data_IF_988487797426
#
_entry.id   IF_988487797426
#
_cell.length_a   1.000
_cell.length_b   1.000
_cell.length_c   1.000
_cell.angle_alpha   90.00
_cell.angle_beta   90.00
_cell.angle_gamma   90.00
#
_symmetry.space_group_name_H-M   'P 1'
#
loop_
_entity.id
_entity.type
_entity.pdbx_description
1 polymer ?
#
# COMPACT_ATOMS: atom_id res chain seq x y z
N UNK A 1 60.44 -17.82 -23.00
CA UNK A 1 59.81 -16.66 -23.26
C UNK A 1 58.50 -17.21 -23.77
N UNK A 2 57.16 -17.45 -23.23
CA UNK A 2 56.02 -17.68 -23.29
C UNK A 2 54.73 -18.75 -23.30
N UNK A 3 54.66 -18.64 -21.33
CA UNK A 3 54.15 -19.76 -20.97
C UNK A 3 53.24 -19.24 -20.01
N UNK A 4 53.35 -18.54 -19.53
CA UNK A 4 53.30 -18.03 -18.01
C UNK A 4 52.14 -17.65 -17.54
N UNK A 5 51.78 -16.51 -19.20
CA UNK A 5 50.41 -15.71 -18.93
C UNK A 5 49.14 -16.70 -19.10
N UNK A 6 49.26 -17.73 -19.50
CA UNK A 6 47.93 -18.21 -20.32
C UNK A 6 47.40 -19.19 -18.87
N UNK A 7 48.17 -19.03 -17.61
CA UNK A 7 47.38 -20.03 -16.39
C UNK A 7 46.83 -18.80 -15.45
N UNK A 8 47.15 -17.93 -15.72
CA UNK A 8 46.88 -16.66 -14.72
C UNK A 8 45.44 -16.31 -15.39
N UNK A 9 45.63 -15.84 -16.32
CA UNK A 9 44.06 -15.41 -17.18
C UNK A 9 43.28 -16.54 -16.69
N UNK A 10 43.31 -17.64 -16.78
CA UNK A 10 42.01 -18.95 -16.68
C UNK A 10 41.75 -18.90 -14.97
N UNK A 11 42.54 -19.05 -14.09
CA UNK A 11 42.30 -18.75 -12.53
C UNK A 11 41.59 -17.34 -12.26
N UNK A 12 41.96 -16.18 -13.02
CA UNK A 12 41.35 -14.97 -12.92
C UNK A 12 39.97 -15.21 -12.60
N UNK A 13 39.33 -16.03 -14.32
CA UNK A 13 38.08 -16.34 -14.93
C UNK A 13 37.24 -17.26 -13.86
N UNK A 14 38.11 -17.92 -13.10
CA UNK A 14 37.26 -19.39 -12.58
C UNK A 14 37.27 -18.92 -11.36
N UNK A 15 37.56 -17.42 -10.59
CA UNK A 15 37.12 -16.79 -9.29
C UNK A 15 35.72 -15.62 -9.69
N UNK A 16 35.48 -15.51 -11.16
CA UNK A 16 34.17 -14.41 -11.13
C UNK A 16 32.97 -15.38 -10.85
N UNK A 17 33.06 -16.48 -11.08
CA UNK A 17 32.13 -17.21 -11.11
C UNK A 17 31.25 -18.00 -9.86
N UNK A 18 32.17 -17.87 -8.74
CA UNK A 18 31.48 -18.28 -7.87
C UNK A 18 30.38 -17.51 -6.83
N UNK A 19 30.25 -15.98 -7.35
CA UNK A 19 30.16 -14.83 -6.59
C UNK A 19 28.54 -15.15 -7.32
N UNK A 20 28.02 -15.50 -7.81
CA UNK A 20 26.39 -15.56 -8.40
C UNK A 20 26.01 -15.86 -7.40
N UNK A 21 25.98 -15.57 -6.22
CA UNK A 21 24.94 -15.65 -5.28
C UNK A 21 23.44 -15.34 -6.03
N UNK A 22 22.73 -16.61 -5.94
CA UNK A 22 21.11 -16.52 -6.45
C UNK A 22 20.39 -15.17 -5.81
N UNK A 23 20.41 -14.26 -7.06
CA UNK A 23 19.07 -13.56 -7.23
C UNK A 23 17.86 -14.29 -6.77
N UNK A 24 18.04 -14.48 -5.24
CA UNK A 24 16.96 -15.11 -4.57
C UNK A 24 15.91 -13.65 -4.46
N UNK A 25 14.47 -13.58 -4.68
CA UNK A 25 13.62 -12.05 -4.24
C UNK A 25 13.60 -12.68 -2.92
N UNK A 26 14.77 -11.55 -2.07
CA UNK A 26 14.33 -11.45 -0.41
C UNK A 26 13.04 -11.15 -0.30
N UNK A 27 12.38 -12.16 0.38
CA UNK A 27 10.75 -11.78 0.98
C UNK A 27 10.92 -10.80 2.00
N UNK A 28 10.61 -9.50 1.75
CA UNK A 28 10.62 -8.57 2.05
C UNK A 28 8.82 -8.62 3.27
N UNK A 29 8.43 -9.59 3.18
CA UNK A 29 7.14 -9.50 3.67
C UNK A 29 7.14 -8.70 4.95
N UNK A 30 6.50 -7.74 4.99
CA UNK A 30 5.42 -7.18 6.10
C UNK A 30 4.15 -7.96 6.62
N UNK A 31 4.05 -9.11 7.17
CA UNK A 31 2.32 -9.21 7.32
C UNK A 31 1.95 -8.29 8.62
N UNK A 32 0.52 -8.23 8.15
CA UNK A 32 -0.44 -8.42 9.18
C UNK A 32 -0.09 -8.92 10.67
N UNK A 33 0.11 -8.28 12.01
CA UNK A 33 0.65 -8.79 13.28
C UNK A 33 -0.52 -8.91 14.03
N UNK A 34 -1.51 -7.54 13.79
CA UNK A 34 -2.59 -7.38 14.28
C UNK A 34 -3.53 -6.71 13.97
N UNK A 35 -4.76 -6.54 14.57
CA UNK A 35 -5.79 -5.24 14.65
C UNK A 35 -6.93 -5.41 15.52
N UNK A 36 -7.33 -4.02 15.57
CA UNK A 36 -8.82 -3.97 16.74
C UNK A 36 -8.01 -3.54 18.07
N UNK A 37 -8.89 -3.29 18.60
CA UNK A 37 -10.46 -3.95 19.34
C UNK A 37 -10.78 -3.39 18.12
N UNK A 38 -12.50 -3.49 18.32
CA UNK A 38 -13.20 -2.86 17.06
C UNK A 38 -13.66 -1.32 17.76
N UNK A 39 -14.07 -0.34 17.18
CA UNK A 39 -14.40 0.77 17.91
C UNK A 39 -16.10 1.06 18.47
N UNK A 40 -16.51 1.04 19.40
CA UNK A 40 -17.99 0.83 19.71
C UNK A 40 -18.71 2.06 18.91
N UNK A 41 -17.92 2.91 19.03
CA UNK A 41 -18.67 4.25 18.40
C UNK A 41 -19.00 4.15 16.61
N UNK A 42 -18.05 3.79 15.96
CA UNK A 42 -18.03 3.40 14.86
C UNK A 42 -17.89 2.00 13.79
N UNK A 43 -17.90 0.65 14.33
CA UNK A 43 -17.69 -0.02 13.78
C UNK A 43 -16.73 -0.64 13.41
N UNK A 44 -15.27 -0.01 13.42
CA UNK A 44 -14.01 -0.27 12.32
C UNK A 44 -13.17 -0.34 13.19
N UNK A 45 -12.01 -1.85 13.20
CA UNK A 45 -10.85 -1.49 13.73
C UNK A 45 -10.03 -0.43 14.69
N UNK A 46 -9.99 0.04 15.68
CA UNK A 46 -9.00 1.27 16.08
C UNK A 46 -7.55 1.12 15.15
N UNK A 47 -7.07 0.29 14.82
CA UNK A 47 -5.64 -0.01 14.23
C UNK A 47 -5.64 -1.02 13.14
N UNK A 48 -4.85 -1.28 12.37
CA UNK A 48 -4.10 -2.07 12.06
C UNK A 48 -2.57 -2.15 12.36
N UNK A 49 -1.82 -3.11 12.49
CA UNK A 49 -0.42 -3.09 12.87
C UNK A 49 0.24 -3.95 12.42
N UNK A 50 1.73 -3.72 11.36
CA UNK A 50 2.49 -5.12 10.83
C UNK A 50 3.08 -5.58 11.97
N UNK A 51 4.21 -6.46 11.67
CA UNK A 51 5.22 -7.07 11.44
C UNK A 51 6.40 -6.33 12.27
N UNK A 52 6.48 -5.09 11.68
CA UNK A 52 7.60 -3.87 12.36
C UNK A 52 6.93 -2.82 13.40
N UNK A 53 5.79 -3.47 13.55
CA UNK A 53 5.12 -2.59 14.92
C UNK A 53 4.86 -1.15 14.33
N UNK A 54 4.51 -1.04 12.98
CA UNK A 54 4.00 0.21 13.11
C UNK A 54 2.29 0.12 12.83
N UNK A 55 1.75 0.89 13.70
CA UNK A 55 0.61 0.40 14.08
C UNK A 55 -0.27 1.87 13.29
N UNK A 56 -1.41 1.61 12.09
CA UNK A 56 -2.14 2.87 11.76
C UNK A 56 -3.35 2.96 12.23
N UNK A 57 -4.35 3.85 12.47
CA UNK A 57 -5.73 4.08 12.81
C UNK A 57 -6.30 4.83 11.71
N UNK A 58 -7.29 4.46 11.54
CA UNK A 58 -8.31 4.92 10.42
C UNK A 58 -8.26 6.59 10.59
N UNK A 59 -7.97 7.19 9.47
CA UNK A 59 -8.15 8.57 9.57
C UNK A 59 -9.51 8.83 9.21
N UNK A 60 -10.06 9.79 10.57
CA UNK A 60 -11.31 10.41 11.13
C UNK A 60 -11.13 12.07 11.37
N UNK A 61 -9.83 12.93 10.60
CA UNK A 61 -10.19 13.73 10.89
C UNK A 61 -9.56 14.69 10.04
N UNK A 62 -9.70 15.97 9.63
CA UNK A 62 -9.52 16.86 8.31
C UNK A 62 -7.78 17.34 8.15
N UNK A 63 -6.88 16.96 9.46
CA UNK A 63 -5.53 17.02 9.63
C UNK A 63 -5.00 15.89 8.82
N UNK A 64 -5.45 14.61 9.02
CA UNK A 64 -5.16 13.40 8.12
C UNK A 64 -5.38 13.20 6.33
N UNK A 65 -6.98 14.16 6.49
CA UNK A 65 -8.01 13.84 5.13
C UNK A 65 -7.93 15.09 4.87
N UNK A 66 -7.26 15.86 4.47
CA UNK A 66 -8.45 17.41 4.03
C UNK A 66 -9.12 17.03 2.95
N UNK A 67 -9.34 16.46 2.63
CA UNK A 67 -10.17 15.50 1.62
C UNK A 67 -11.75 14.84 2.17
N UNK A 68 -11.27 14.50 3.39
CA UNK A 68 -12.33 13.67 3.81
C UNK A 68 -14.16 14.01 3.76
N UNK A 69 -14.82 13.07 2.81
CA UNK A 69 -16.09 13.51 2.18
C UNK A 69 -17.14 13.16 3.35
N UNK A 70 -17.36 13.77 4.22
CA UNK A 70 -18.56 13.70 4.75
C UNK A 70 -19.58 14.38 4.69
N UNK A 71 -21.05 14.73 4.90
CA UNK A 71 -21.84 15.13 4.60
C UNK A 71 -21.68 16.38 4.85
N UNK A 72 -21.02 17.12 5.71
CA UNK A 72 -20.86 18.60 6.36
C UNK A 72 -20.08 18.85 7.06
N UNK A 73 -18.73 19.29 6.38
CA UNK A 73 -17.65 19.72 6.72
C UNK A 73 -17.52 20.49 7.72
N UNK A 74 -18.46 21.00 7.95
CA UNK A 74 -18.26 22.19 9.25
C UNK A 74 -18.76 21.71 10.94
N UNK A 75 -19.09 20.42 10.66
CA UNK A 75 -19.69 19.58 11.74
C UNK A 75 -18.70 18.78 12.23
N UNK A 76 -18.66 18.45 13.70
CA UNK A 76 -17.55 16.94 14.21
C UNK A 76 -18.37 15.74 13.41
N UNK A 77 -17.17 14.97 13.40
CA UNK A 77 -17.54 13.37 12.34
C UNK A 77 -18.14 12.99 13.23
N UNK A 78 -19.36 12.29 13.13
CA UNK A 78 -19.98 11.62 14.24
C UNK A 78 -20.79 10.25 13.40
N UNK A 79 -20.43 8.83 13.76
CA UNK A 79 -21.62 7.74 13.21
C UNK A 79 -22.71 7.85 13.32
N UNK A 80 -23.54 7.68 12.80
CA UNK A 80 -23.65 7.56 11.12
C UNK A 80 -23.71 8.61 10.51
N UNK A 81 -24.31 9.73 11.43
CA UNK A 81 -24.88 10.93 10.53
C UNK A 81 -24.32 11.54 9.68
N UNK A 82 -22.85 12.51 10.19
CA UNK A 82 -21.86 12.74 9.74
C UNK A 82 -20.59 12.15 9.65
N UNK A 83 -20.36 11.06 9.06
CA UNK A 83 -19.41 10.07 8.96
C UNK A 83 -19.02 9.48 7.49
N UNK A 84 -17.84 9.72 7.01
CA UNK A 84 -17.84 9.20 5.71
C UNK A 84 -18.00 7.79 5.48
N UNK A 85 -18.46 7.68 3.98
CA UNK A 85 -18.58 6.38 3.72
C UNK A 85 -17.69 5.12 3.25
N UNK A 86 -16.27 5.79 3.30
CA UNK A 86 -15.02 5.92 2.75
C UNK A 86 -14.18 6.31 3.66
N UNK A 87 -13.30 5.47 4.64
CA UNK A 87 -11.94 5.74 5.71
C UNK A 87 -11.07 5.52 5.19
N UNK A 88 -9.60 5.96 5.79
CA UNK A 88 -8.47 5.21 5.26
C UNK A 88 -7.65 4.95 6.15
N UNK A 89 -7.19 3.52 6.78
CA UNK A 89 -6.08 3.15 7.27
C UNK A 89 -4.61 3.53 6.87
N UNK A 90 -4.37 3.58 5.65
CA UNK A 90 -3.43 4.11 4.27
C UNK A 90 -3.61 4.28 3.15
N UNK A 91 -3.38 5.02 2.79
CA UNK A 91 -3.80 5.51 1.55
C UNK A 91 -2.33 6.38 0.54
N UNK A 92 -1.92 5.29 -0.20
CA UNK A 92 -0.31 5.87 -1.09
C UNK A 92 -0.88 6.17 -2.66
N UNK A 93 -0.66 7.06 -3.22
CA UNK A 93 -1.36 7.17 -4.99
C UNK A 93 0.27 7.62 -5.51
N UNK A 94 0.56 7.57 -6.39
CA UNK A 94 1.78 7.51 -7.39
C UNK A 94 0.95 7.50 -9.10
N UNK A 95 1.69 8.47 -9.54
CA UNK A 95 1.34 8.70 -10.24
C UNK A 95 2.20 8.43 -11.68
N UNK A 96 2.54 8.79 -13.14
CA UNK A 96 3.68 8.31 -13.92
C UNK A 96 3.34 9.34 -15.50
N UNK A 97 3.90 9.63 -15.67
CA UNK A 97 3.96 10.35 -17.06
C UNK A 97 5.47 10.11 -18.03
N UNK A 98 4.96 9.36 -19.17
CA UNK A 98 6.13 8.70 -19.71
C UNK A 98 6.07 9.47 -21.43
N UNK A 99 6.97 8.75 -22.08
CA UNK A 99 7.35 9.07 -23.46
C UNK A 99 5.64 9.01 -24.33
N UNK A 100 5.55 9.70 -25.09
CA UNK A 100 4.56 9.47 -26.03
C UNK A 100 3.00 9.15 -25.55
N UNK A 101 2.70 10.05 -24.33
CA UNK A 101 1.31 10.23 -23.72
C UNK A 101 1.41 8.85 -23.12
N UNK A 102 2.31 7.84 -22.37
CA UNK A 102 1.96 7.29 -21.34
C UNK A 102 1.58 7.75 -20.45
N UNK A 103 0.69 7.58 -19.58
CA UNK A 103 0.29 7.57 -18.43
C UNK A 103 0.18 6.12 -17.17
N UNK A 104 0.79 6.81 -16.11
CA UNK A 104 0.46 5.53 -14.99
C UNK A 104 -0.19 5.79 -13.61
N UNK A 105 -0.77 4.87 -13.34
CA UNK A 105 -1.71 5.21 -12.00
C UNK A 105 -1.31 4.11 -11.17
N UNK A 106 -0.58 4.51 -10.12
CA UNK A 106 -0.81 3.42 -8.53
C UNK A 106 -1.61 3.48 -7.75
N UNK A 107 -2.27 2.67 -7.08
CA UNK A 107 -3.29 3.38 -5.66
C UNK A 107 -3.10 1.79 -4.74
N UNK A 108 -2.39 2.17 -3.56
CA UNK A 108 -2.15 1.02 -2.71
C UNK A 108 -3.03 1.90 -0.98
N UNK A 109 -4.47 0.90 -0.81
CA UNK A 109 -4.56 1.88 0.07
C UNK A 109 -5.44 0.35 1.05
N UNK A 110 -5.10 0.54 2.57
CA UNK A 110 -6.29 -0.27 3.37
C UNK A 110 -7.04 0.75 3.91
N UNK A 111 -8.71 -0.09 3.09
CA UNK A 111 -9.70 1.11 3.36
C UNK A 111 -10.99 0.39 3.84
N UNK A 112 -11.68 1.51 4.84
CA UNK A 112 -13.35 1.47 5.71
C UNK A 112 -13.89 1.56 4.76
N UNK A 113 -15.03 0.93 4.75
CA UNK A 113 -16.26 1.24 3.82
C UNK A 113 -17.35 0.77 4.20
N UNK A 114 -18.44 0.37 3.80
CA UNK A 114 -19.80 -0.55 4.05
C UNK A 114 -20.24 -1.34 3.36
N UNK A 115 -20.97 -2.02 3.14
CA UNK A 115 -21.16 -3.38 2.12
C UNK A 115 -21.72 -2.98 0.77
N UNK A 116 -22.63 -1.92 0.66
CA UNK A 116 -22.78 -1.12 -0.23
C UNK A 116 -21.74 0.19 -1.19
N UNK A 117 -21.20 0.58 -0.37
CA UNK A 117 -20.67 1.89 -0.33
C UNK A 117 -21.37 2.95 -1.10
N UNK A 118 -22.29 3.07 -0.08
CA UNK A 118 -23.32 4.59 -0.83
C UNK A 118 -23.38 5.41 0.83
N UNK A 119 -23.57 4.54 2.07
CA UNK A 119 -24.37 4.84 2.99
C UNK A 119 -23.38 4.54 4.17
N UNK A 120 -23.17 5.18 5.56
CA UNK A 120 -22.84 4.62 6.50
C UNK A 120 -23.74 4.21 7.10
N UNK A 121 -23.65 2.88 6.88
CA UNK A 121 -25.01 1.71 7.97
C UNK A 121 -24.25 0.98 8.85
N UNK A 122 -24.83 0.97 10.05
CA UNK A 122 -24.21 0.18 11.42
C UNK A 122 -24.61 -1.00 11.44
N UNK A 123 -23.46 -2.35 11.06
CA UNK A 123 -23.60 -3.50 10.52
C UNK A 123 -23.23 -3.65 9.25
N UNK A 124 -22.76 -2.67 8.38
CA UNK A 124 -22.69 -3.08 7.34
C UNK A 124 -20.84 -2.65 6.39
N UNK A 125 -20.20 -2.96 8.39
CA UNK A 125 -18.96 -2.38 8.25
C UNK A 125 -17.93 -3.61 7.53
N UNK A 126 -17.22 -3.46 6.53
CA UNK A 126 -16.05 -3.91 5.77
C UNK A 126 -14.99 -3.02 5.58
N UNK A 127 -13.40 -3.51 5.63
CA UNK A 127 -12.33 -3.05 5.71
C UNK A 127 -11.73 -4.23 4.59
N UNK A 128 -10.83 -3.73 3.67
CA UNK A 128 -10.40 -4.30 2.49
C UNK A 128 -9.13 -3.45 1.68
N UNK A 129 -8.28 -4.36 0.84
CA UNK A 129 -7.10 -3.77 0.52
C UNK A 129 -7.17 -3.49 -0.66
N UNK A 130 -7.13 -1.92 -1.02
CA UNK A 130 -6.83 -1.80 -2.72
C UNK A 130 -5.46 -1.68 -2.96
N UNK A 131 -5.81 -2.30 -4.42
CA UNK A 131 -4.50 -2.04 -5.32
C UNK A 131 -5.34 -2.05 -6.47
N UNK A 132 -4.58 -0.93 -6.96
CA UNK A 132 -5.69 -0.14 -8.43
C UNK A 132 -4.28 0.10 -8.87
N UNK A 133 -3.88 -0.53 -10.44
CA UNK A 133 -2.94 -0.01 -11.26
C UNK A 133 -3.86 0.56 -12.62
N UNK A 134 -3.26 1.40 -13.23
CA UNK A 134 -4.14 1.64 -14.69
C UNK A 134 -3.01 2.84 -15.29
N UNK A 135 -2.79 1.82 -16.88
CA UNK A 135 -1.64 2.41 -17.80
C UNK A 135 -2.35 3.01 -19.21
N UNK A 136 -2.28 4.24 -19.87
CA UNK A 136 -2.78 4.40 -20.88
C UNK A 136 -1.43 4.42 -21.90
N UNK A 137 -1.91 4.50 -23.31
CA UNK A 137 -1.33 4.91 -24.32
C UNK A 137 0.14 3.94 -24.54
N UNK A 138 -0.22 2.80 -23.71
CA UNK A 138 1.24 1.59 -23.55
C UNK A 138 1.33 0.68 -25.17
N UNK A 139 2.74 0.83 -25.57
CA UNK A 139 3.51 0.46 -26.93
C UNK A 139 3.00 -1.16 -26.64
N UNK A 140 2.28 -2.30 -27.32
CA UNK A 140 2.35 -3.84 -27.17
C UNK A 140 3.94 -4.11 -27.74
#
# INVERSE_FOLDING_TARGET
MKSTGRWLAALALLVHTLGASGAHAQSCAVPLLKFGPVSPVHGFPLYYQDSTLLGLQPCLDFVCDPALAVPDPNAPISFPDNFPVETFYHRAISTLSGPNGVTGLLVIALEGSFANGNVAQAGDQVVFTRVRVRATHLTP
#
